data_IF_351347546806
#
_entry.id   IF_351347546806
#
_cell.length_a   1.000
_cell.length_b   1.000
_cell.length_c   1.000
_cell.angle_alpha   90.00
_cell.angle_beta   90.00
_cell.angle_gamma   90.00
#
_symmetry.space_group_name_H-M   'P 1'
#
loop_
_entity.id
_entity.type
_entity.pdbx_description
1 polymer ?
#
# COMPACT_ATOMS: atom_id res chain seq x y z
N UNK A 1 -0.74 -15.26 42.33
CA UNK A 1 0.08 -15.49 43.23
C UNK A 1 1.79 -16.11 42.36
N UNK A 2 2.42 -14.63 42.48
CA UNK A 2 3.90 -15.13 42.17
C UNK A 2 5.02 -15.70 42.85
N UNK A 3 4.41 -15.74 43.84
CA UNK A 3 5.10 -16.77 45.02
C UNK A 3 5.06 -17.76 45.37
N UNK A 4 3.66 -18.69 44.66
CA UNK A 4 3.73 -20.00 44.86
C UNK A 4 4.00 -20.76 43.20
N UNK A 5 4.22 -19.73 42.06
CA UNK A 5 4.88 -19.74 41.07
C UNK A 5 5.84 -20.06 40.79
N UNK A 6 6.72 -19.09 41.39
CA UNK A 6 8.77 -19.19 41.50
C UNK A 6 9.26 -18.81 42.97
N UNK A 7 9.53 -20.31 43.28
CA UNK A 7 9.84 -19.98 44.47
C UNK A 7 10.90 -18.97 45.00
N UNK A 8 11.07 -18.50 46.17
CA UNK A 8 12.36 -17.63 46.51
C UNK A 8 13.56 -18.03 46.47
N UNK A 9 14.61 -17.03 46.01
CA UNK A 9 16.29 -17.25 45.31
C UNK A 9 16.43 -17.22 46.78
N UNK A 10 17.65 -17.98 47.01
CA UNK A 10 18.64 -17.92 47.70
C UNK A 10 19.24 -16.74 48.32
N UNK A 11 19.39 -16.69 49.60
CA UNK A 11 20.24 -14.95 49.97
C UNK A 11 21.39 -14.99 49.25
N UNK A 12 21.46 -13.96 48.56
CA UNK A 12 22.60 -13.15 47.68
C UNK A 12 22.75 -13.71 46.09
N UNK A 13 21.39 -14.72 45.62
CA UNK A 13 21.31 -15.51 44.23
C UNK A 13 19.83 -14.32 43.90
N UNK A 14 19.32 -13.81 44.69
CA UNK A 14 17.95 -12.85 44.03
C UNK A 14 18.27 -12.08 42.41
N UNK A 15 20.06 -11.74 42.29
CA UNK A 15 20.25 -10.81 40.82
C UNK A 15 20.95 -12.19 40.06
N UNK A 16 21.17 -13.01 40.09
CA UNK A 16 21.45 -14.40 39.38
C UNK A 16 20.82 -14.65 37.82
N UNK A 17 21.80 -14.90 37.03
CA UNK A 17 20.80 -15.47 35.37
C UNK A 17 19.68 -16.35 35.60
N UNK A 18 19.20 -17.09 36.40
CA UNK A 18 18.34 -17.61 36.83
C UNK A 18 17.03 -17.26 37.96
N UNK A 19 17.75 -15.87 38.58
CA UNK A 19 16.97 -15.19 39.25
C UNK A 19 15.15 -15.28 39.18
N UNK A 20 14.40 -15.28 40.21
CA UNK A 20 13.26 -15.22 40.12
C UNK A 20 12.45 -13.92 39.23
N UNK A 21 12.93 -12.83 39.95
CA UNK A 21 12.86 -11.43 39.39
C UNK A 21 12.57 -11.50 37.75
N UNK A 22 14.12 -12.59 36.94
CA UNK A 22 13.90 -12.16 35.53
C UNK A 22 12.71 -13.03 35.28
N UNK A 23 12.54 -14.16 35.95
CA UNK A 23 11.48 -14.89 35.45
C UNK A 23 9.91 -15.23 35.47
N UNK A 24 9.93 -13.97 36.59
CA UNK A 24 8.49 -13.01 36.54
C UNK A 24 8.37 -11.75 35.55
N UNK A 25 9.57 -11.37 35.28
CA UNK A 25 9.70 -10.41 34.14
C UNK A 25 9.36 -10.89 33.13
N UNK A 26 9.65 -11.76 32.36
CA UNK A 26 9.35 -12.74 31.05
C UNK A 26 7.81 -13.14 31.01
N UNK A 27 7.73 -13.49 32.44
CA UNK A 27 6.17 -13.95 32.02
C UNK A 27 5.23 -12.63 31.73
N UNK A 28 5.29 -11.77 32.52
CA UNK A 28 4.67 -10.38 32.55
C UNK A 28 4.52 -9.53 31.41
N UNK A 29 6.00 -9.73 30.95
CA UNK A 29 6.47 -9.03 29.61
C UNK A 29 5.90 -9.74 28.21
N UNK A 30 5.34 -11.07 28.34
CA UNK A 30 4.85 -12.03 27.26
C UNK A 30 4.10 -11.50 27.10
N UNK A 31 2.85 -11.76 28.01
CA UNK A 31 1.69 -11.41 28.23
C UNK A 31 1.75 -10.01 27.67
N UNK A 32 2.01 -8.93 28.18
CA UNK A 32 2.07 -7.70 27.06
C UNK A 32 2.42 -7.82 25.74
N UNK A 33 3.66 -8.12 25.23
CA UNK A 33 4.46 -8.63 23.97
C UNK A 33 2.85 -9.43 23.39
N UNK A 34 2.59 -10.07 23.58
CA UNK A 34 1.36 -11.39 23.16
C UNK A 34 -0.17 -10.38 23.03
N UNK A 35 -0.29 -9.66 23.74
CA UNK A 35 -1.65 -8.66 23.84
C UNK A 35 -0.95 -7.38 22.82
N UNK A 36 -0.14 -6.85 22.81
CA UNK A 36 0.18 -5.87 21.81
C UNK A 36 0.67 -6.69 20.26
N UNK A 37 1.01 -7.65 20.16
CA UNK A 37 1.49 -8.06 19.17
C UNK A 37 0.18 -8.79 18.20
N UNK A 38 -0.44 -9.31 19.10
CA UNK A 38 -1.68 -10.12 18.43
C UNK A 38 -2.74 -8.94 17.96
N UNK A 39 -3.50 -7.79 18.58
CA UNK A 39 -3.58 -6.26 18.05
C UNK A 39 -3.41 -6.15 16.87
N UNK A 40 -2.38 -5.58 16.69
CA UNK A 40 -1.26 -5.16 15.45
C UNK A 40 -1.42 -6.21 14.28
N UNK A 41 -0.97 -7.40 14.78
CA UNK A 41 -1.28 -8.20 13.44
C UNK A 41 -2.94 -8.63 13.12
N UNK A 42 -3.70 -8.67 13.55
CA UNK A 42 -5.02 -8.98 13.27
C UNK A 42 -6.01 -7.22 12.29
N UNK A 43 -5.29 -6.25 13.12
CA UNK A 43 -5.37 -4.71 11.98
C UNK A 43 -4.28 -4.78 10.61
N UNK A 44 -3.77 -5.48 10.51
CA UNK A 44 -2.84 -5.88 9.68
C UNK A 44 -3.07 -6.57 8.81
N UNK A 45 -3.82 -7.55 9.00
CA UNK A 45 -4.27 -8.79 8.48
C UNK A 45 -5.74 -8.41 7.52
N UNK A 46 -6.63 -7.63 8.14
CA UNK A 46 -7.76 -6.88 7.72
C UNK A 46 -7.49 -5.61 6.37
N UNK A 47 -6.31 -5.10 6.84
CA UNK A 47 -5.36 -4.16 5.90
C UNK A 47 -5.21 -4.84 5.24
N UNK A 48 -4.41 -5.96 4.78
CA UNK A 48 -3.46 -6.15 3.55
C UNK A 48 -4.90 -7.13 2.72
N UNK A 49 -5.91 -7.71 3.32
CA UNK A 49 -6.96 -8.10 2.39
C UNK A 49 -7.39 -6.83 1.62
N UNK A 50 -7.91 -6.28 2.48
CA UNK A 50 -8.45 -4.34 1.48
C UNK A 50 -7.45 -4.13 0.49
N UNK A 51 -6.03 -3.98 1.15
CA UNK A 51 -5.56 -3.54 0.04
C UNK A 51 -5.40 -4.24 -1.04
N UNK A 52 -4.91 -5.57 -1.25
CA UNK A 52 -5.27 -6.18 -1.90
C UNK A 52 -6.34 -6.05 -3.06
N UNK A 53 -7.48 -6.14 -2.72
CA UNK A 53 -8.81 -6.31 -2.89
C UNK A 53 -8.89 -4.85 -4.10
N UNK A 54 -9.11 -3.73 -2.96
CA UNK A 54 -8.54 -2.32 -3.80
C UNK A 54 -7.30 -1.98 -4.84
N UNK A 55 -6.30 -2.85 -5.05
CA UNK A 55 -5.09 -2.59 -5.58
C UNK A 55 -5.78 -3.21 -7.16
N UNK A 56 -6.50 -4.44 -6.76
CA UNK A 56 -7.14 -5.28 -7.95
C UNK A 56 -7.91 -4.93 -8.60
N UNK A 57 -8.71 -4.02 -7.69
CA UNK A 57 -9.86 -3.03 -8.49
C UNK A 57 -9.26 -1.59 -9.45
N UNK A 58 -8.69 -0.93 -8.51
CA UNK A 58 -7.57 0.15 -9.47
C UNK A 58 -6.56 0.07 -10.34
N UNK A 59 -6.05 -1.74 -9.97
CA UNK A 59 -5.26 -1.94 -11.46
C UNK A 59 -6.60 -2.11 -12.97
N UNK A 60 -7.38 -3.03 -12.47
CA UNK A 60 -8.56 -2.97 -13.83
C UNK A 60 -8.77 -1.32 -14.20
N UNK A 61 -9.30 -0.01 -13.22
CA UNK A 61 -9.33 0.81 -14.44
C UNK A 61 -7.90 1.47 -15.05
N UNK A 62 -6.74 1.15 -14.35
CA UNK A 62 -5.67 2.02 -14.94
C UNK A 62 -5.54 1.22 -15.80
N UNK A 63 -5.65 0.01 -15.99
CA UNK A 63 -5.10 -1.09 -17.46
C UNK A 63 -6.23 0.03 -18.50
N UNK A 64 -7.58 0.15 -18.22
CA UNK A 64 -8.39 0.24 -19.21
C UNK A 64 -7.91 1.79 -19.43
N UNK A 65 -7.84 2.60 -18.63
CA UNK A 65 -7.81 4.63 -18.96
C UNK A 65 -6.01 4.63 -19.51
N UNK A 66 -5.39 3.81 -19.24
CA UNK A 66 -4.09 3.78 -19.43
C UNK A 66 -3.93 3.35 -20.72
N UNK A 67 -4.84 2.67 -21.70
CA UNK A 67 -5.09 2.43 -23.26
C UNK A 67 -5.44 4.04 -24.00
N UNK A 68 -6.39 4.90 -22.88
CA UNK A 68 -7.35 6.30 -23.58
C UNK A 68 -5.83 7.14 -24.20
N UNK A 69 -4.58 7.05 -23.17
CA UNK A 69 -3.30 7.37 -23.35
C UNK A 69 -2.55 7.13 -24.38
N UNK A 70 -3.11 5.83 -25.40
CA UNK A 70 -2.88 5.94 -26.22
C UNK A 70 -3.23 5.74 -27.77
N UNK A 71 -2.83 6.29 -28.64
CA UNK A 71 -2.89 6.88 -29.87
C UNK A 71 -4.39 5.55 -30.62
N UNK A 72 -5.18 6.23 -30.61
CA UNK A 72 -6.46 5.14 -31.00
C UNK A 72 -6.65 5.01 -32.31
N UNK A 73 -6.01 4.17 -32.97
CA UNK A 73 -5.59 3.73 -34.49
C UNK A 73 -6.89 3.69 -34.95
N UNK A 74 -8.08 3.58 -34.25
CA UNK A 74 -9.24 2.91 -34.88
C UNK A 74 -10.06 4.86 -35.70
N UNK A 75 -9.40 5.67 -34.25
CA UNK A 75 -9.85 6.81 -34.73
C UNK A 75 -9.36 7.59 -35.90
N UNK A 76 -7.86 7.36 -35.89
CA UNK A 76 -7.27 7.84 -37.24
C UNK A 76 -7.80 7.48 -38.40
N UNK A 77 -7.82 6.32 -38.57
CA UNK A 77 -8.05 5.60 -39.60
C UNK A 77 -9.58 5.97 -39.71
N UNK A 78 -10.65 6.44 -39.27
CA UNK A 78 -11.70 7.03 -39.45
C UNK A 78 -11.57 8.46 -40.27
N UNK A 79 -10.33 9.43 -39.24
CA UNK A 79 -10.37 10.52 -39.88
C UNK A 79 -10.14 10.57 -41.08
N UNK A 80 -8.76 9.56 -41.50
CA UNK A 80 -8.33 9.55 -42.68
C UNK A 80 -9.14 9.09 -43.80
N UNK A 81 -10.31 8.29 -43.31
CA UNK A 81 -11.22 7.70 -44.37
C UNK A 81 -12.21 8.85 -44.49
N UNK A 82 -12.96 9.91 -43.65
CA UNK A 82 -13.22 11.09 -44.04
C UNK A 82 -12.68 12.27 -44.83
N UNK A 83 -11.20 12.02 -44.59
CA UNK A 83 -10.53 13.02 -45.60
C UNK A 83 -10.47 12.41 -47.08
N UNK A 84 -10.34 11.13 -46.93
CA UNK A 84 -10.53 10.56 -48.46
C UNK A 84 -11.79 10.98 -48.96
N UNK A 85 -13.12 10.82 -48.17
CA UNK A 85 -14.27 11.16 -48.67
C UNK A 85 -14.43 11.87 -49.37
N UNK A 86 -13.92 13.35 -48.58
CA UNK A 86 -13.97 15.17 -48.48
C UNK A 86 -13.21 15.22 -50.22
N UNK A 87 -11.72 14.42 -49.85
CA UNK A 87 -11.27 14.66 -51.36
C UNK A 87 -11.69 14.40 -52.83
N UNK A 88 -12.54 13.23 -52.44
CA UNK A 88 -13.52 12.35 -53.53
C UNK A 88 -14.56 13.75 -53.69
N UNK A 89 -15.53 13.67 -52.88
CA UNK A 89 -16.28 14.88 -53.14
C UNK A 89 -15.86 15.98 -53.85
N UNK A 90 -14.69 16.77 -53.60
CA UNK A 90 -14.44 17.85 -53.78
C UNK A 90 -13.56 17.88 -55.10
N UNK A 91 -12.97 16.65 -55.69
CA UNK A 91 -12.41 16.30 -57.00
C UNK A 91 -13.95 16.15 -57.81
N UNK A 92 -15.12 15.72 -57.32
CA UNK A 92 -16.30 15.52 -58.50
C UNK A 92 -16.90 16.85 -58.56
N UNK A 93 -16.63 17.83 -57.23
CA UNK A 93 -17.64 18.95 -57.95
C UNK A 93 -16.61 19.82 -58.41
N UNK A 94 -15.24 19.60 -59.16
CA UNK A 94 -14.20 20.35 -59.36
C UNK A 94 -13.65 20.82 -59.20
N UNK A 95 -13.48 21.50 -57.57
CA UNK A 95 -13.07 22.22 -56.19
C UNK A 95 -11.40 21.94 -56.64
N UNK A 96 -10.49 22.79 -56.13
CA UNK A 96 -9.15 22.43 -55.71
C UNK A 96 -9.00 21.77 -54.42
N UNK A 97 -8.21 20.54 -54.23
CA UNK A 97 -7.53 19.82 -53.34
C UNK A 97 -7.03 20.33 -52.16
N UNK A 98 -6.63 21.51 -52.41
CA UNK A 98 -5.63 22.21 -51.45
C UNK A 98 -6.73 22.86 -50.80
N UNK A 99 -8.36 23.26 -50.63
CA UNK A 99 -9.41 23.16 -49.58
C UNK A 99 -9.31 22.45 -48.72
N UNK A 100 -8.84 21.24 -49.11
CA UNK A 100 -9.64 20.73 -47.88
C UNK A 100 -8.51 20.64 -46.88
N UNK A 101 -9.29 20.74 -45.45
CA UNK A 101 -8.10 20.52 -44.18
C UNK A 101 -7.70 19.02 -44.08
N UNK A 102 -5.89 18.92 -44.02
CA UNK A 102 -5.81 18.00 -43.63
C UNK A 102 -5.66 17.03 -42.14
N UNK A 103 -5.77 16.27 -42.02
CA UNK A 103 -5.89 15.12 -40.55
C UNK A 103 -4.82 15.79 -39.96
N UNK A 104 -4.74 16.56 -38.59
CA UNK A 104 -4.21 16.32 -37.97
C UNK A 104 -3.82 15.13 -36.97
N UNK A 105 -2.64 14.29 -37.35
CA UNK A 105 -2.25 12.95 -36.69
C UNK A 105 -1.69 13.38 -35.48
N UNK A 106 -1.72 14.52 -35.42
CA UNK A 106 -0.95 14.43 -33.58
C UNK A 106 -1.31 14.28 -32.41
N UNK A 107 -1.45 13.17 -31.82
CA UNK A 107 -1.51 12.57 -30.96
C UNK A 107 -1.30 13.78 -29.67
N UNK A 108 -2.36 14.41 -29.27
CA UNK A 108 -2.42 14.93 -27.79
C UNK A 108 -3.41 14.10 -26.41
N UNK A 109 -2.73 13.70 -25.59
CA UNK A 109 -3.98 13.01 -24.85
C UNK A 109 -4.62 14.24 -24.04
N UNK A 110 -5.90 13.93 -23.78
CA UNK A 110 -6.71 14.67 -23.18
C UNK A 110 -6.04 15.21 -21.66
N UNK A 111 -6.32 16.54 -21.41
CA UNK A 111 -5.47 16.72 -20.14
C UNK A 111 -6.65 16.39 -18.85
N UNK A 112 -7.73 15.80 -19.30
CA UNK A 112 -8.50 15.25 -18.09
C UNK A 112 -8.11 13.84 -18.01
N UNK A 113 -7.83 12.84 -19.36
CA UNK A 113 -7.77 11.98 -19.17
C UNK A 113 -6.09 11.05 -18.47
N UNK A 114 -5.05 12.48 -18.26
CA UNK A 114 -3.58 12.22 -17.79
C UNK A 114 -4.09 12.77 -16.66
N UNK A 115 -4.73 13.21 -16.32
CA UNK A 115 -5.34 13.75 -14.85
C UNK A 115 -5.84 12.59 -13.65
N UNK A 116 -7.01 11.94 -14.67
CA UNK A 116 -7.43 10.49 -13.83
C UNK A 116 -6.26 9.42 -13.65
N UNK A 117 -5.73 9.32 -15.08
CA UNK A 117 -4.77 8.30 -14.95
C UNK A 117 -3.85 8.47 -13.74
N UNK A 118 -2.67 9.77 -13.85
CA UNK A 118 -2.32 10.10 -12.84
C UNK A 118 -2.97 9.80 -11.34
N UNK A 119 -3.70 10.20 -11.15
CA UNK A 119 -4.90 9.66 -9.73
C UNK A 119 -4.97 8.38 -9.41
N UNK A 120 -5.20 7.48 -10.38
CA UNK A 120 -5.17 6.46 -10.09
C UNK A 120 -4.25 5.70 -10.01
N UNK A 121 -2.79 6.44 -10.81
CA UNK A 121 -1.34 5.58 -10.61
C UNK A 121 -1.21 6.00 -9.16
N UNK A 122 -1.19 6.97 -8.79
CA UNK A 122 -1.17 7.54 -7.61
C UNK A 122 -1.69 6.61 -6.29
N UNK A 123 -2.92 6.52 -6.39
CA UNK A 123 -4.13 5.89 -5.19
C UNK A 123 -3.22 3.95 -5.27
N UNK A 124 -2.87 3.57 -6.63
CA UNK A 124 -2.24 2.31 -6.80
C UNK A 124 -1.35 2.43 -6.04
N UNK A 125 -0.30 2.90 -6.91
CA UNK A 125 1.04 3.04 -5.72
C UNK A 125 1.08 3.47 -3.99
N UNK A 126 -0.24 4.35 -3.62
CA UNK A 126 -0.39 4.61 -2.59
C UNK A 126 -0.83 3.01 -1.24
N UNK A 127 -1.99 2.22 -2.29
CA UNK A 127 -2.29 0.85 -1.76
C UNK A 127 -1.48 -0.07 -1.91
N UNK A 128 -0.27 0.03 -3.07
CA UNK A 128 1.00 -1.23 -2.77
C UNK A 128 1.92 -0.84 -1.35
N UNK A 129 2.63 0.66 -1.33
CA UNK A 129 2.66 0.94 -0.37
C UNK A 129 2.44 0.40 0.92
N UNK A 130 1.43 0.58 1.04
CA UNK A 130 0.54 0.24 2.05
C UNK A 130 1.00 -1.33 2.49
N UNK A 131 0.30 -2.23 1.51
CA UNK A 131 0.34 -3.37 1.94
C UNK A 131 2.29 -3.90 1.97
N UNK A 132 3.31 -3.39 1.54
CA UNK A 132 4.28 -3.86 1.52
C UNK A 132 4.85 -2.99 3.13
N UNK A 133 4.26 -1.92 3.51
CA UNK A 133 5.35 -1.74 4.90
C UNK A 133 4.08 -2.70 5.77
N UNK A 134 2.84 -2.93 5.58
CA UNK A 134 2.03 -3.63 6.59
C UNK A 134 2.45 -5.43 6.13
N UNK A 135 3.22 -5.80 5.40
CA UNK A 135 4.40 -6.55 5.66
C UNK A 135 5.38 -6.99 6.27
N UNK A 136 5.85 -5.80 6.00
CA UNK A 136 7.55 -5.74 6.45
C UNK A 136 7.22 -5.33 7.82
N UNK A 137 6.17 -5.09 8.56
CA UNK A 137 5.78 -4.78 10.14
C UNK A 137 5.11 -6.15 10.65
N UNK A 138 4.80 -7.30 9.87
CA UNK A 138 4.34 -8.14 10.07
C UNK A 138 5.60 -9.25 10.28
N UNK A 139 6.58 -8.88 9.41
CA UNK A 139 7.97 -9.61 9.38
C UNK A 139 8.79 -9.23 10.83
N UNK A 140 8.61 -7.89 11.13
CA UNK A 140 9.58 -7.49 12.10
C UNK A 140 8.75 -8.13 14.00
N UNK A 141 7.16 -8.21 13.69
CA UNK A 141 6.64 -8.71 14.50
C UNK A 141 7.02 -9.92 14.84
N UNK A 142 7.04 -10.85 13.74
CA UNK A 142 7.47 -12.31 13.92
C UNK A 142 8.28 -12.26 14.26
N UNK A 143 9.53 -11.70 14.25
CA UNK A 143 10.79 -11.79 14.62
C UNK A 143 11.23 -11.28 15.79
N UNK A 144 10.78 -10.36 16.44
CA UNK A 144 10.50 -9.87 17.76
C UNK A 144 9.97 -10.84 18.49
N UNK A 145 8.91 -11.87 18.11
CA UNK A 145 8.39 -12.80 19.12
C UNK A 145 9.12 -13.99 19.15
N UNK A 146 9.86 -14.09 18.04
CA UNK A 146 10.99 -15.34 18.40
C UNK A 146 11.72 -15.66 19.50
N UNK A 147 11.95 -16.50 20.31
CA UNK A 147 11.93 -16.85 21.59
C UNK A 147 13.72 -17.36 21.78
N UNK A 148 14.41 -16.15 22.07
CA UNK A 148 15.95 -16.46 22.28
C UNK A 148 16.71 -17.92 22.91
N UNK A 149 17.51 -18.61 22.47
CA UNK A 149 18.16 -19.39 23.50
C UNK A 149 18.79 -18.68 24.85
N UNK A 150 19.03 -19.28 25.84
CA UNK A 150 19.88 -18.59 26.83
C UNK A 150 19.25 -18.47 28.16
N UNK A 151 20.01 -17.66 29.19
CA UNK A 151 19.42 -17.79 30.39
C UNK A 151 17.78 -16.38 30.39
N UNK A 152 17.65 -16.78 31.92
CA UNK A 152 16.10 -15.77 31.99
C UNK A 152 16.31 -14.41 31.56
N UNK A 153 17.87 -13.72 32.34
CA UNK A 153 18.15 -13.06 32.23
C UNK A 153 18.99 -12.04 30.89
N UNK A 154 19.60 -12.88 29.80
CA UNK A 154 19.47 -12.77 28.51
C UNK A 154 18.05 -12.37 27.75
N UNK A 155 17.63 -13.20 27.94
CA UNK A 155 16.63 -13.40 27.38
C UNK A 155 15.58 -11.91 27.15
N UNK A 156 15.75 -11.57 28.99
CA UNK A 156 15.20 -10.43 29.19
C UNK A 156 15.88 -9.16 28.47
N UNK A 157 17.10 -9.07 28.40
CA UNK A 157 17.99 -8.27 28.07
C UNK A 157 17.75 -8.18 26.61
N UNK A 158 17.52 -8.94 26.24
CA UNK A 158 17.58 -9.10 24.45
C UNK A 158 15.87 -9.21 23.95
N UNK A 159 15.16 -9.29 24.51
CA UNK A 159 13.77 -8.73 24.56
C UNK A 159 13.44 -6.85 24.49
N UNK A 160 14.31 -6.71 25.73
CA UNK A 160 13.99 -5.06 26.28
C UNK A 160 14.77 -4.50 24.97
N UNK A 161 16.26 -4.68 24.62
CA UNK A 161 16.64 -4.05 23.73
C UNK A 161 15.87 -3.78 22.06
N UNK A 162 15.08 -5.03 22.13
CA UNK A 162 14.17 -5.35 20.51
C UNK A 162 12.72 -3.83 20.84
N UNK A 163 12.25 -4.35 21.93
CA UNK A 163 11.55 -2.93 22.34
C UNK A 163 12.00 -1.93 22.27
N UNK A 164 13.32 -1.77 22.93
CA UNK A 164 13.43 -0.06 22.53
C UNK A 164 14.24 0.15 21.23
N UNK A 165 14.34 -1.09 20.43
CA UNK A 165 14.41 -0.65 19.06
C UNK A 165 12.82 -0.38 18.64
N UNK A 166 11.70 -1.01 18.82
CA UNK A 166 10.30 -0.86 18.20
C UNK A 166 10.16 0.18 18.70
N UNK A 167 9.98 0.82 19.42
CA UNK A 167 10.45 2.18 20.18
C UNK A 167 10.83 3.47 19.64
N UNK A 168 12.21 3.01 19.11
CA UNK A 168 13.14 4.00 18.70
C UNK A 168 12.24 4.45 16.90
N UNK A 169 12.29 2.88 16.44
CA UNK A 169 11.82 2.80 15.05
C UNK A 169 10.46 3.33 14.85
N UNK A 170 9.85 3.44 15.73
CA UNK A 170 8.10 3.73 15.33
C UNK A 170 7.54 3.00 14.89
N UNK A 171 7.63 2.13 15.45
CA UNK A 171 6.84 0.79 14.93
C UNK A 171 5.02 1.08 15.00
N UNK A 172 4.79 1.58 16.32
CA UNK A 172 3.59 1.67 16.79
C UNK A 172 2.98 2.91 15.92
N UNK A 173 3.43 3.93 15.75
CA UNK A 173 3.16 5.02 14.71
C UNK A 173 3.07 4.81 13.13
N UNK A 174 4.04 3.83 12.58
CA UNK A 174 3.19 3.07 11.64
C UNK A 174 2.19 2.41 11.46
N UNK A 175 2.00 1.48 12.34
CA UNK A 175 0.52 0.02 12.62
C UNK A 175 -0.49 1.37 12.41
N UNK A 176 -0.20 2.68 13.30
CA UNK A 176 -1.37 3.37 13.58
C UNK A 176 -1.51 4.28 11.98
N UNK A 177 -0.37 4.72 11.17
CA UNK A 177 -0.72 5.41 9.71
C UNK A 177 -0.92 4.71 8.62
N UNK A 178 -0.86 3.11 8.77
CA UNK A 178 -1.12 2.60 7.78
C UNK A 178 -3.07 2.45 7.13
N UNK A 179 -3.31 2.27 8.08
CA UNK A 179 -4.93 2.66 7.62
C UNK A 179 -5.39 3.79 7.35
N UNK A 180 -4.53 5.01 7.58
CA UNK A 180 -4.64 6.24 7.26
C UNK A 180 -4.50 6.29 5.82
N UNK A 181 -3.02 5.65 5.39
CA UNK A 181 -2.73 5.91 3.93
C UNK A 181 -3.27 5.10 2.66
N UNK A 182 -3.70 4.32 3.50
CA UNK A 182 -5.19 3.27 2.45
C UNK A 182 -6.43 4.26 2.51
N UNK A 183 -6.72 5.04 3.50
CA UNK A 183 -7.91 5.72 3.48
C UNK A 183 -7.55 7.24 2.72
N UNK A 184 -6.67 7.59 2.17
CA UNK A 184 -6.26 8.49 1.44
C UNK A 184 -5.82 7.77 -0.02
N UNK A 185 -5.08 6.78 0.02
CA UNK A 185 -5.56 6.26 -1.57
C UNK A 185 -6.65 5.44 -2.22
N UNK A 186 -7.79 5.04 -0.95
CA UNK A 186 -9.49 5.23 -1.46
C UNK A 186 -9.58 7.02 -2.14
N UNK A 187 -10.10 7.75 -1.21
CA UNK A 187 -10.15 9.16 -1.33
C UNK A 187 -9.63 9.45 -2.86
N UNK A 188 -8.09 9.39 -3.44
CA UNK A 188 -7.46 9.85 -4.42
C UNK A 188 -8.38 9.12 -5.66
N UNK A 189 -8.98 7.83 -5.35
CA UNK A 189 -9.26 6.74 -6.66
C UNK A 189 -10.54 7.48 -6.47
N UNK A 190 -11.53 7.48 -5.65
CA UNK A 190 -12.60 8.12 -5.48
C UNK A 190 -12.59 9.48 -6.28
N UNK A 191 -11.86 10.23 -6.03
CA UNK A 191 -11.81 11.61 -6.13
C UNK A 191 -11.58 11.77 -8.50
N UNK A 192 -10.27 10.83 -8.74
CA UNK A 192 -10.14 10.16 -10.00
C UNK A 192 -11.59 10.02 -10.62
N UNK A 193 -12.68 9.04 -9.77
CA UNK A 193 -13.85 8.45 -10.53
C UNK A 193 -14.48 9.50 -10.72
N UNK A 194 -15.03 10.61 -9.74
CA UNK A 194 -15.50 11.72 -9.73
C UNK A 194 -15.39 12.09 -11.03
N UNK A 195 -13.65 12.66 -11.20
CA UNK A 195 -13.08 13.39 -12.44
C UNK A 195 -13.19 12.70 -13.84
N UNK A 196 -13.53 11.13 -13.90
CA UNK A 196 -13.66 10.14 -15.20
C UNK A 196 -15.28 9.99 -15.46
N UNK A 197 -16.74 10.64 -14.81
CA UNK A 197 -17.61 10.53 -14.76
C UNK A 197 -17.98 11.62 -15.37
N UNK A 198 -17.36 12.82 -14.36
CA UNK A 198 -18.00 14.58 -15.25
C UNK A 198 -18.26 15.13 -16.94
N UNK A 199 -17.28 14.29 -17.49
CA UNK A 199 -17.05 14.30 -19.08
C UNK A 199 -17.82 13.40 -19.61
N UNK A 200 -18.61 12.23 -18.99
CA UNK A 200 -18.95 10.93 -19.57
C UNK A 200 -20.10 11.49 -19.57
#
# INVERSE_FOLDING_TARGET
DYEQKFPEDKRYEELGPMARVWRTYLEESGIFDLEMVEGWRDGLDVLLVFAGLFSAVVTTFVAQTSQSLQVDYGQVTAMLLIELIDIQRSAANGSAVNTIPRSDLTFRPSTSDSWVNGLWFTSLSLSLATALFAVLTKQWIHQYMSVPSGTPRDRCRLRQFRYMGLQKWGVDLIVGLLPVLMSVSLAVFLLGLVLFIIPL
#
